data_IF_740967069205
#
_entry.id   IF_740967069205
#
_cell.length_a   1.000
_cell.length_b   1.000
_cell.length_c   1.000
_cell.angle_alpha   90.00
_cell.angle_beta   90.00
_cell.angle_gamma   90.00
#
_symmetry.space_group_name_H-M   'P 1'
#
loop_
_entity.id
_entity.type
_entity.pdbx_description
1 polymer ?
#
# COMPACT_ATOMS: atom_id res chain seq x y z
N UNK A 1 21.79 -12.07 4.08
CA UNK A 1 20.35 -12.02 4.24
C UNK A 1 19.71 -13.48 3.75
N UNK A 2 18.53 -14.16 5.02
CA UNK A 2 18.30 -15.18 4.65
C UNK A 2 16.94 -14.97 3.40
N UNK A 3 17.22 -15.91 2.58
CA UNK A 3 15.78 -15.83 1.29
C UNK A 3 14.78 -16.07 1.88
N UNK A 4 14.85 -16.92 3.44
CA UNK A 4 13.37 -16.98 3.39
C UNK A 4 12.64 -15.57 3.92
N UNK A 5 13.10 -14.25 4.79
CA UNK A 5 12.87 -13.41 4.79
C UNK A 5 12.76 -12.68 4.01
N UNK A 6 12.86 -12.57 2.46
CA UNK A 6 12.52 -11.90 1.42
C UNK A 6 11.33 -12.07 1.12
N UNK A 7 11.14 -13.69 0.96
CA UNK A 7 9.87 -14.47 0.72
C UNK A 7 8.91 -14.28 1.38
N UNK A 8 9.51 -14.11 2.82
CA UNK A 8 7.55 -13.41 3.81
C UNK A 8 7.55 -12.04 3.24
N UNK A 9 8.37 -11.48 2.91
CA UNK A 9 8.20 -9.81 3.09
C UNK A 9 7.38 -9.94 1.56
N UNK A 10 7.56 -10.57 0.32
CA UNK A 10 6.90 -10.85 -0.82
C UNK A 10 5.02 -11.08 -0.56
N UNK A 11 5.39 -12.30 0.31
CA UNK A 11 4.08 -12.72 0.29
C UNK A 11 3.71 -11.92 1.06
N UNK A 12 3.94 -11.31 2.17
CA UNK A 12 3.31 -10.35 2.70
C UNK A 12 2.55 -9.36 2.06
N UNK A 13 3.24 -8.44 0.73
CA UNK A 13 2.59 -7.54 -0.05
C UNK A 13 1.64 -8.07 -0.85
N UNK A 14 1.73 -9.22 -1.41
CA UNK A 14 1.16 -10.27 -2.32
C UNK A 14 -0.28 -10.32 -1.37
N UNK A 15 -0.46 -10.98 -0.12
CA UNK A 15 -1.56 -11.33 0.90
C UNK A 15 -2.14 -9.57 0.76
N UNK A 16 -1.13 -8.76 1.30
CA UNK A 16 -1.96 -6.79 1.42
C UNK A 16 -2.69 -6.55 0.13
N UNK A 17 -2.09 -6.85 -1.08
CA UNK A 17 -2.79 -6.29 -2.18
C UNK A 17 -3.59 -7.33 -2.09
N UNK A 18 -4.27 -8.50 -2.18
CA UNK A 18 -5.14 -9.23 -2.15
C UNK A 18 -6.46 -8.30 -1.28
N UNK A 19 -6.50 -8.32 -0.33
CA UNK A 19 -7.05 -7.51 0.85
C UNK A 19 -7.71 -6.01 0.71
N UNK A 20 -7.33 -5.34 0.11
CA UNK A 20 -6.25 -4.36 -0.15
C UNK A 20 -7.70 -4.17 -1.51
N UNK A 21 -7.30 -5.37 -2.87
CA UNK A 21 -8.14 -5.15 -3.93
C UNK A 21 -10.03 -5.92 -3.50
N UNK A 22 -9.96 -6.72 -2.45
CA UNK A 22 -11.43 -7.21 -2.05
C UNK A 22 -11.96 -5.97 -1.06
N UNK A 23 -11.63 -5.45 -0.37
CA UNK A 23 -11.95 -4.22 0.26
C UNK A 23 -12.69 -3.16 -0.72
N UNK A 24 -11.90 -2.76 -2.11
CA UNK A 24 -11.93 -1.71 -2.60
C UNK A 24 -13.09 -2.03 -3.78
N UNK A 25 -13.34 -3.71 -3.94
CA UNK A 25 -13.98 -3.69 -4.79
C UNK A 25 -15.75 -2.89 -5.14
N UNK A 26 -16.42 -2.85 -4.03
CA UNK A 26 -17.07 -2.33 -3.56
C UNK A 26 -17.51 -0.52 -3.79
N UNK A 27 -15.83 -0.49 -3.63
CA UNK A 27 -16.23 1.65 -3.83
C UNK A 27 -16.00 1.91 -5.20
N UNK A 28 -17.05 3.19 -5.35
CA UNK A 28 -17.23 3.49 -6.93
C UNK A 28 -16.73 5.05 -6.86
N UNK A 29 -16.57 5.48 -5.83
CA UNK A 29 -16.01 6.47 -5.86
C UNK A 29 -15.59 7.03 -4.34
N UNK A 30 -14.29 8.24 -4.16
CA UNK A 30 -14.10 8.39 -3.26
C UNK A 30 -14.72 9.03 -1.65
N UNK A 31 -16.38 9.03 -2.33
CA UNK A 31 -16.94 10.09 -1.54
C UNK A 31 -17.57 8.61 -0.61
N UNK A 32 -17.58 7.59 -1.24
CA UNK A 32 -18.40 6.09 -0.59
C UNK A 32 -17.47 5.66 0.34
N UNK A 33 -16.41 6.46 0.79
CA UNK A 33 -15.45 5.94 2.03
C UNK A 33 -15.73 6.41 2.73
N UNK A 34 -16.58 8.02 2.63
CA UNK A 34 -16.48 8.78 3.91
C UNK A 34 -18.48 9.02 4.15
N UNK A 35 -19.18 8.10 3.49
CA UNK A 35 -20.55 7.97 3.26
C UNK A 35 -21.06 7.35 4.72
N UNK A 36 -20.52 6.28 5.16
CA UNK A 36 -21.07 5.09 6.06
C UNK A 36 -19.77 5.01 6.79
N UNK A 37 -20.52 4.09 7.99
CA UNK A 37 -19.05 3.29 8.89
C UNK A 37 -18.43 2.16 8.07
N UNK A 38 -19.34 1.80 7.29
CA UNK A 38 -18.20 0.39 6.26
C UNK A 38 -17.48 1.06 5.47
N UNK A 39 -17.81 2.38 4.84
CA UNK A 39 -16.43 2.95 3.80
C UNK A 39 -15.52 3.22 4.99
N UNK A 40 -15.94 4.04 6.04
CA UNK A 40 -14.93 4.69 6.97
C UNK A 40 -13.89 3.15 7.33
N UNK A 41 -14.90 1.77 7.59
CA UNK A 41 -13.60 0.74 8.02
C UNK A 41 -12.46 0.07 6.64
N UNK A 42 -13.47 0.18 5.74
CA UNK A 42 -12.87 -0.28 4.75
C UNK A 42 -11.43 1.01 4.32
N UNK A 43 -11.52 2.59 4.46
CA UNK A 43 -10.36 2.69 3.94
C UNK A 43 -9.68 3.08 5.21
N UNK A 44 -9.77 2.86 6.49
CA UNK A 44 -9.05 2.62 7.34
C UNK A 44 -8.04 1.32 7.17
N UNK A 45 -8.55 0.15 7.12
CA UNK A 45 -8.09 -1.02 6.65
C UNK A 45 -7.42 -0.63 5.60
N UNK A 46 -7.36 -0.09 3.92
CA UNK A 46 -6.68 -0.16 3.12
C UNK A 46 -5.96 0.74 3.17
N UNK A 47 -5.84 1.75 4.32
CA UNK A 47 -4.56 3.20 4.42
C UNK A 47 -3.35 2.29 5.41
N UNK A 48 -4.11 1.07 6.15
CA UNK A 48 -3.27 0.60 7.19
C UNK A 48 -2.11 -0.45 6.19
N UNK A 49 -3.08 -1.27 5.03
CA UNK A 49 -2.06 -2.13 4.59
C UNK A 49 -1.55 -1.35 3.21
N UNK A 50 -1.65 -0.61 2.93
CA UNK A 50 -0.83 0.52 2.06
C UNK A 50 0.42 0.86 2.63
N UNK A 51 0.48 1.48 4.28
CA UNK A 51 1.47 1.60 4.42
C UNK A 51 2.40 0.26 5.56
N UNK A 52 1.76 -0.64 5.74
CA UNK A 52 2.71 -1.89 5.30
C UNK A 52 3.42 -2.43 4.01
N UNK A 53 2.33 -2.23 3.02
CA UNK A 53 3.35 -2.42 1.85
C UNK A 53 4.36 -2.03 1.52
N UNK A 54 4.28 -0.26 2.22
CA UNK A 54 5.38 0.65 1.81
C UNK A 54 6.95 0.10 2.53
N UNK A 55 5.98 0.10 3.63
CA UNK A 55 7.38 -0.69 4.82
C UNK A 55 8.24 -1.76 4.69
N UNK A 56 7.71 -2.92 3.96
CA UNK A 56 7.76 -4.13 3.16
C UNK A 56 8.84 -4.07 2.47
N UNK A 57 8.55 -3.01 1.13
CA UNK A 57 9.04 -2.72 0.15
C UNK A 57 10.44 -2.23 -0.05
N UNK A 58 10.25 -0.82 1.57
CA UNK A 58 11.38 -0.22 1.54
C UNK A 58 12.49 -1.44 2.62
N UNK A 59 12.20 -2.15 2.97
CA UNK A 59 12.95 -3.36 3.46
C UNK A 59 13.50 -4.35 2.88
N UNK A 60 12.94 -5.00 1.99
CA UNK A 60 13.18 -5.18 0.41
C UNK A 60 14.36 -4.04 -0.02
N UNK A 61 14.14 -3.06 -0.61
CA UNK A 61 15.26 -2.05 -0.87
C UNK A 61 16.66 -1.98 -0.59
N UNK A 62 16.56 -2.14 0.51
CA UNK A 62 17.52 -2.08 1.63
C UNK A 62 18.54 -3.80 1.49
N UNK A 63 17.38 -4.81 1.28
CA UNK A 63 18.00 -6.13 1.34
C UNK A 63 18.62 -6.32 0.16
N UNK A 64 17.12 -6.17 -1.01
CA UNK A 64 17.19 -7.15 -2.37
C UNK A 64 17.14 -5.87 -3.51
N UNK A 65 17.82 -4.74 -3.08
CA UNK A 65 17.82 -3.86 -4.44
C UNK A 65 17.61 -4.20 -5.82
N UNK A 66 18.39 -5.30 -6.01
CA UNK A 66 19.10 -5.72 -7.48
C UNK A 66 17.32 -6.39 -7.75
N UNK A 67 16.99 -7.25 -7.08
CA UNK A 67 15.60 -7.62 -7.04
C UNK A 67 14.01 -7.11 -8.00
N UNK A 68 14.51 -5.56 -6.99
CA UNK A 68 13.33 -4.56 -7.39
C UNK A 68 13.43 -3.89 -8.62
N UNK A 69 15.06 -3.50 -9.05
CA UNK A 69 15.53 -3.22 -10.50
C UNK A 69 15.35 -4.17 -11.20
N UNK A 70 14.87 -5.19 -11.44
CA UNK A 70 15.02 -6.22 -12.64
C UNK A 70 13.27 -5.92 -12.87
N UNK A 71 12.13 -5.73 -11.55
CA UNK A 71 10.82 -5.39 -11.77
C UNK A 71 10.44 -3.98 -12.11
N UNK A 72 11.02 -2.94 -11.67
CA UNK A 72 11.05 -1.69 -12.41
C UNK A 72 12.08 -0.50 -11.99
N UNK A 73 12.18 0.50 -12.00
CA UNK A 73 13.39 1.66 -11.77
C UNK A 73 13.43 1.94 -10.72
N UNK A 74 14.54 2.83 -10.46
CA UNK A 74 14.58 3.33 -8.96
C UNK A 74 13.32 4.44 -8.48
N UNK A 75 13.01 4.78 -9.96
CA UNK A 75 11.94 6.29 -9.22
C UNK A 75 10.61 5.64 -9.14
N UNK A 76 10.34 4.31 -9.97
CA UNK A 76 8.94 3.96 -9.47
C UNK A 76 8.80 3.35 -8.27
N UNK A 77 10.18 2.63 -7.37
CA UNK A 77 9.89 1.93 -6.26
C UNK A 77 9.91 3.65 -5.00
N UNK A 78 10.75 4.57 -5.16
CA UNK A 78 10.63 5.51 -4.54
C UNK A 78 9.41 6.20 -4.09
N UNK A 79 9.04 6.43 -5.70
CA UNK A 79 7.00 7.25 -5.05
C UNK A 79 6.36 5.64 -4.68
N UNK A 80 6.70 4.76 -4.80
CA UNK A 80 5.71 4.02 -4.22
C UNK A 80 6.03 4.34 -2.08
N UNK A 81 7.12 4.37 -1.97
CA UNK A 81 7.86 4.96 -1.02
C UNK A 81 7.32 5.78 -0.44
N UNK A 82 7.55 6.63 -0.97
CA UNK A 82 6.70 8.50 -0.59
C UNK A 82 5.17 7.80 -0.58
N UNK A 83 4.75 7.70 -1.30
CA UNK A 83 3.30 7.60 -1.03
C UNK A 83 3.05 6.80 0.42
N UNK A 84 3.67 5.51 0.59
CA UNK A 84 3.43 5.10 2.03
C UNK A 84 3.55 6.06 3.46
N UNK A 85 5.38 7.12 3.17
CA UNK A 85 5.52 8.15 4.07
C UNK A 85 4.30 9.47 3.95
N UNK A 86 4.14 9.39 3.17
CA UNK A 86 3.10 10.44 3.38
C UNK A 86 1.67 9.95 3.81
N UNK A 87 1.00 9.00 3.76
CA UNK A 87 0.15 7.72 4.39
C UNK A 87 0.20 8.43 5.94
N UNK A 88 1.53 7.78 6.16
CA UNK A 88 1.71 7.85 7.61
C UNK A 88 2.00 9.19 8.31
N UNK A 89 2.30 9.72 7.60
CA UNK A 89 2.53 11.18 8.39
C UNK A 89 1.03 12.10 8.49
N UNK A 90 0.22 11.42 7.52
CA UNK A 90 -1.46 11.97 7.59
C UNK A 90 -2.35 11.11 8.35
N UNK A 91 -1.92 10.60 8.91
CA UNK A 91 -2.95 9.35 9.20
C UNK A 91 -3.91 9.68 9.71
N UNK A 92 -3.88 10.69 10.46
CA UNK A 92 -5.00 11.82 11.05
C UNK A 92 -5.93 12.41 10.21
N UNK A 93 -5.49 12.97 9.16
CA UNK A 93 -6.21 13.44 8.25
C UNK A 93 -6.36 12.34 6.51
N UNK A 94 -6.12 11.40 7.04
CA UNK A 94 -6.24 10.31 5.59
C UNK A 94 -7.09 10.95 5.01
N UNK A 95 -6.26 11.61 3.55
CA UNK A 95 -7.50 11.48 2.25
C UNK A 95 -8.18 10.54 1.35
N UNK A 96 -9.20 10.58 1.78
CA UNK A 96 -10.20 9.37 1.01
C UNK A 96 -9.97 9.70 -0.87
N UNK A 97 -9.63 10.63 -1.28
CA UNK A 97 -9.67 10.88 -3.00
C UNK A 97 -8.00 10.49 -3.33
N UNK A 98 -6.94 10.44 -2.36
CA UNK A 98 -5.75 9.87 -2.57
C UNK A 98 -5.66 8.50 -2.40
N UNK A 99 -5.99 7.80 -1.35
CA UNK A 99 -6.62 5.98 -1.36
C UNK A 99 -7.13 5.71 -1.86
N UNK A 100 -8.36 6.37 -3.20
CA UNK A 100 -8.91 5.57 -4.04
C UNK A 100 -8.23 6.30 -5.59
N UNK A 101 -7.35 7.17 -5.73
CA UNK A 101 -6.54 7.44 -6.79
C UNK A 101 -5.84 6.14 -6.78
N UNK A 102 -5.09 5.87 -5.61
CA UNK A 102 -4.08 4.94 -5.11
C UNK A 102 -4.44 3.28 -5.67
N UNK A 103 -6.06 3.13 -5.33
CA UNK A 103 -6.16 1.94 -5.31
C UNK A 103 -6.60 1.63 -6.71
N UNK A 104 -7.25 2.91 -7.73
CA UNK A 104 -7.46 3.10 -8.64
C UNK A 104 -6.62 2.55 -9.95
N UNK A 105 -5.43 2.96 -9.85
CA UNK A 105 -4.05 2.94 -10.81
C UNK A 105 -3.14 1.62 -10.39
#
# INVERSE_FOLDING_TARGET
MDKSTTLELIDFILESIRLINRRFKSIKSSDEFLESDDGLDKLDAISMRIQAIGEALKNLDKRERELLLKVADKNYWSRIIKTRDFISHHYVDIDAETVFDICSN
#
